data_IF_437274808857
#
_entry.id   IF_437274808857
#
_cell.length_a   1.000
_cell.length_b   1.000
_cell.length_c   1.000
_cell.angle_alpha   90.00
_cell.angle_beta   90.00
_cell.angle_gamma   90.00
#
_symmetry.space_group_name_H-M   'P 1'
#
loop_
_entity.id
_entity.type
_entity.pdbx_description
1 polymer ?
#
# COMPACT_ATOMS: atom_id res chain seq x y z
N UNK A 1 -14.62 12.32 26.16
CA UNK A 1 -13.65 11.66 26.29
C UNK A 1 -12.85 11.98 27.16
N UNK A 2 -12.82 10.60 27.89
CA UNK A 2 -11.88 11.04 29.63
C UNK A 2 -10.68 11.71 28.90
N UNK A 3 -9.96 12.75 29.16
CA UNK A 3 -8.72 13.11 29.40
C UNK A 3 -7.38 12.01 29.08
N UNK A 4 -7.33 11.38 29.59
CA UNK A 4 -6.12 10.15 29.67
C UNK A 4 -5.46 9.66 28.50
N UNK A 5 -6.74 9.77 27.18
CA UNK A 5 -6.48 9.22 26.32
C UNK A 5 -5.91 10.16 25.18
N UNK A 6 -6.20 11.07 25.26
CA UNK A 6 -5.96 12.10 24.17
C UNK A 6 -4.41 12.21 23.02
N UNK A 7 -3.70 11.95 24.12
CA UNK A 7 -2.10 11.81 23.60
C UNK A 7 -1.85 10.73 22.90
N UNK A 8 -2.47 9.38 23.69
CA UNK A 8 -2.17 8.08 22.99
C UNK A 8 -3.45 8.19 21.00
N UNK A 9 -4.50 8.66 21.49
CA UNK A 9 -4.90 8.73 20.10
C UNK A 9 -4.58 9.61 19.17
N UNK A 10 -4.02 11.27 19.62
CA UNK A 10 -2.99 11.80 18.44
C UNK A 10 -1.81 10.54 18.18
N UNK A 11 -0.90 9.97 18.84
CA UNK A 11 0.35 9.74 19.01
C UNK A 11 -0.24 8.03 17.58
N UNK A 12 -1.08 7.26 17.71
CA UNK A 12 -1.63 6.89 17.02
C UNK A 12 -2.12 7.28 15.23
N UNK A 13 -2.46 7.98 15.26
CA UNK A 13 -3.31 8.98 14.53
C UNK A 13 -2.11 9.49 13.39
N UNK A 14 -1.03 10.25 14.26
CA UNK A 14 0.10 10.71 13.68
C UNK A 14 0.85 9.20 13.04
N UNK A 15 0.65 8.12 13.58
CA UNK A 15 1.51 6.91 12.92
C UNK A 15 0.63 6.56 11.88
N UNK A 16 -0.91 6.63 11.31
CA UNK A 16 -1.19 6.68 10.41
C UNK A 16 -1.07 7.77 9.55
N UNK A 17 -1.32 8.69 9.45
CA UNK A 17 -0.26 9.45 8.64
C UNK A 17 1.35 9.14 8.77
N UNK A 18 2.13 9.05 8.97
CA UNK A 18 2.98 8.52 8.82
C UNK A 18 3.46 7.06 7.71
N UNK A 19 2.43 6.72 8.65
CA UNK A 19 2.21 4.90 7.25
C UNK A 19 1.36 5.63 6.29
N UNK A 20 0.50 6.55 5.95
CA UNK A 20 0.07 7.04 4.40
C UNK A 20 1.95 8.05 3.57
N UNK A 21 2.31 8.34 4.61
CA UNK A 21 3.35 9.14 3.61
C UNK A 21 4.19 7.93 2.99
N UNK A 22 4.89 7.26 4.03
CA UNK A 22 5.41 5.83 4.07
C UNK A 22 4.30 5.11 2.51
N UNK A 23 3.71 4.49 2.35
CA UNK A 23 2.79 4.40 0.81
C UNK A 23 3.13 5.32 0.10
N UNK A 24 3.01 6.61 0.10
CA UNK A 24 3.46 7.57 -0.93
C UNK A 24 4.58 7.40 -1.79
N UNK A 25 5.36 7.75 -1.16
CA UNK A 25 6.97 7.81 -1.23
C UNK A 25 7.37 6.16 -1.69
N UNK A 26 6.94 5.02 -0.88
CA UNK A 26 7.57 4.06 -1.68
C UNK A 26 6.76 3.67 -3.10
N UNK A 27 5.19 4.18 -3.32
CA UNK A 27 4.82 4.02 -4.41
C UNK A 27 5.74 5.52 -5.22
N UNK A 28 5.96 6.48 -5.24
CA UNK A 28 7.24 6.79 -6.13
C UNK A 28 8.06 6.25 -6.35
N UNK A 29 8.67 5.83 -5.61
CA UNK A 29 10.00 4.83 -5.75
C UNK A 29 9.60 3.65 -6.29
N UNK A 30 8.52 3.05 -6.40
CA UNK A 30 8.10 1.94 -7.43
C UNK A 30 8.38 2.72 -8.73
N UNK A 31 7.29 3.50 -8.95
CA UNK A 31 6.96 4.11 -10.37
C UNK A 31 7.91 4.65 -10.85
N UNK A 32 9.27 5.17 -10.48
CA UNK A 32 10.01 6.13 -10.51
C UNK A 32 11.46 4.77 -10.85
N UNK A 33 11.24 3.40 -10.61
CA UNK A 33 12.31 2.88 -10.60
C UNK A 33 13.47 2.88 -9.66
N UNK A 34 13.38 3.31 -8.68
CA UNK A 34 14.10 3.91 -7.93
C UNK A 34 14.62 3.32 -6.78
N UNK A 35 13.90 1.67 -6.68
CA UNK A 35 13.89 1.05 -5.36
C UNK A 35 15.27 0.09 -5.16
N UNK A 36 15.72 0.43 -5.86
CA UNK A 36 17.51 -0.58 -6.47
C UNK A 36 19.22 0.66 -6.65
N UNK A 37 18.50 1.61 -6.04
CA UNK A 37 19.50 2.78 -6.65
C UNK A 37 20.57 2.80 -5.06
N UNK A 38 20.26 2.23 -4.16
CA UNK A 38 21.35 1.92 -2.68
C UNK A 38 21.70 0.82 -2.29
N UNK A 39 22.84 0.59 -3.00
CA UNK A 39 23.14 -0.88 -3.29
C UNK A 39 23.86 -1.57 -1.87
N UNK A 40 23.92 -0.71 -1.28
CA UNK A 40 24.69 -0.99 0.57
C UNK A 40 23.64 -0.91 1.38
N UNK A 41 23.35 -1.79 2.59
CA UNK A 41 22.02 -1.73 3.08
C UNK A 41 22.97 -1.17 4.65
N UNK A 42 22.88 -0.17 5.07
CA UNK A 42 23.19 0.50 6.55
C UNK A 42 21.97 0.71 7.40
N UNK A 43 21.34 -0.20 8.97
CA UNK A 43 20.61 -0.15 9.07
C UNK A 43 20.41 1.64 10.18
N UNK A 44 21.66 1.34 10.48
CA UNK A 44 21.72 2.63 11.56
C UNK A 44 22.92 4.00 10.94
N UNK A 45 23.52 3.66 10.19
CA UNK A 45 25.13 4.25 9.34
C UNK A 45 24.59 4.70 8.37
N UNK A 46 24.76 5.87 8.10
CA UNK A 46 25.42 6.96 6.93
C UNK A 46 23.31 6.93 6.50
N UNK A 47 22.97 7.56 7.78
CA UNK A 47 21.42 8.18 7.18
C UNK A 47 21.18 9.29 6.47
N UNK A 48 22.38 9.88 6.31
CA UNK A 48 22.13 11.06 5.53
C UNK A 48 22.59 10.69 4.04
N UNK A 49 22.25 11.36 2.74
CA UNK A 49 22.74 11.23 1.02
C UNK A 49 24.37 11.76 1.27
N UNK A 50 24.99 11.25 0.56
CA UNK A 50 26.58 11.76 -0.14
C UNK A 50 26.09 13.47 -0.14
N UNK A 51 26.98 13.96 0.98
CA UNK A 51 26.92 15.39 1.28
C UNK A 51 28.13 16.27 0.24
N UNK A 52 29.03 15.46 -0.32
CA UNK A 52 30.27 15.89 -1.40
C UNK A 52 30.34 15.43 -2.92
N UNK A 53 30.64 16.02 -3.93
CA UNK A 53 30.55 15.32 -5.18
C UNK A 53 31.38 14.31 -5.50
N UNK A 54 32.61 13.97 -4.47
CA UNK A 54 33.01 13.16 -4.37
C UNK A 54 32.65 11.93 -3.76
N UNK A 55 31.89 12.08 -3.11
CA UNK A 55 31.00 11.11 -2.65
C UNK A 55 30.23 10.51 -3.64
N UNK A 56 29.40 11.49 -3.96
CA UNK A 56 28.27 10.62 -5.37
C UNK A 56 28.90 10.39 -6.34
N UNK A 57 30.17 10.73 -6.84
CA UNK A 57 30.52 9.87 -7.79
C UNK A 57 31.12 8.53 -7.46
N UNK A 58 31.53 8.46 -6.49
CA UNK A 58 31.68 7.09 -5.35
C UNK A 58 30.73 6.23 -5.34
N UNK A 59 29.64 6.52 -5.26
CA UNK A 59 28.28 6.17 -4.85
C UNK A 59 27.61 5.50 -6.31
N UNK A 60 27.69 6.64 -7.27
CA UNK A 60 27.49 6.58 -8.16
C UNK A 60 28.42 5.39 -8.94
N UNK A 61 29.45 5.46 -9.28
CA UNK A 61 30.49 4.79 -9.64
C UNK A 61 30.53 3.04 -9.30
N UNK A 62 29.41 3.03 -7.96
CA UNK A 62 29.71 1.63 -6.93
C UNK A 62 28.01 0.64 -7.70
N UNK A 63 26.76 2.04 -7.89
CA UNK A 63 25.73 1.35 -8.77
C UNK A 63 26.43 1.33 -9.82
N UNK A 64 27.32 1.47 -10.79
CA UNK A 64 27.40 1.08 -11.94
C UNK A 64 27.81 -0.35 -12.51
N UNK A 65 28.45 -1.03 -11.32
CA UNK A 65 28.22 -2.24 -10.79
C UNK A 65 27.08 -3.44 -10.63
N UNK A 66 26.42 -2.63 -11.08
CA UNK A 66 24.81 -4.04 -10.34
C UNK A 66 23.79 -3.52 -11.58
N UNK A 67 23.41 -4.76 -11.50
CA UNK A 67 22.38 -5.14 -12.54
C UNK A 67 21.38 -4.03 -13.34
N UNK A 68 20.90 -3.29 -12.31
CA UNK A 68 20.05 -2.25 -12.84
C UNK A 68 20.78 -0.89 -13.68
N UNK A 69 21.85 -0.50 -13.33
CA UNK A 69 22.84 0.16 -14.47
C UNK A 69 22.98 -0.99 -15.80
N UNK A 70 23.66 -2.14 -15.29
CA UNK A 70 24.16 -2.83 -16.49
C UNK A 70 23.16 -3.18 -17.80
N UNK A 71 21.91 -3.15 -17.62
CA UNK A 71 20.76 -3.31 -18.22
C UNK A 71 20.16 -2.70 -18.30
N UNK A 72 19.46 -1.49 -17.84
CA UNK A 72 18.39 -0.83 -18.08
C UNK A 72 18.91 0.81 -18.32
N UNK A 73 19.51 1.27 -17.47
CA UNK A 73 20.09 2.66 -17.46
C UNK A 73 20.87 3.23 -18.13
N UNK A 74 21.97 2.76 -18.30
CA UNK A 74 23.04 2.58 -19.43
C UNK A 74 22.60 3.01 -20.66
N UNK A 75 21.45 2.83 -21.08
CA UNK A 75 20.75 3.18 -22.50
C UNK A 75 20.25 4.31 -22.68
N UNK A 76 19.97 5.01 -21.27
CA UNK A 76 18.90 6.00 -21.46
C UNK A 76 19.87 7.60 -21.12
N UNK A 77 21.15 7.34 -21.93
CA UNK A 77 21.79 8.77 -21.07
C UNK A 77 22.37 9.13 -20.06
N UNK A 78 22.25 7.77 -19.16
CA UNK A 78 21.66 8.21 -17.92
C UNK A 78 23.51 8.96 -16.87
N UNK A 79 22.60 10.09 -16.34
CA UNK A 79 24.07 10.81 -16.42
C UNK A 79 24.42 11.10 -13.89
N UNK A 80 24.81 11.64 -13.55
CA UNK A 80 24.83 11.62 -11.66
C UNK A 80 23.40 12.07 -11.56
N UNK A 81 23.00 13.13 -12.34
CA UNK A 81 21.90 13.68 -11.95
C UNK A 81 20.72 12.67 -12.09
N UNK A 82 20.78 11.77 -13.10
CA UNK A 82 19.21 10.70 -12.66
C UNK A 82 19.59 10.20 -11.78
N UNK A 83 21.26 9.80 -11.40
CA UNK A 83 21.11 8.98 -10.27
C UNK A 83 20.84 9.60 -8.56
N UNK A 84 21.18 10.35 -8.87
CA UNK A 84 20.66 11.52 -7.78
C UNK A 84 19.31 11.83 -7.63
N UNK A 85 18.60 11.53 -8.40
CA UNK A 85 17.03 11.91 -8.60
C UNK A 85 16.22 10.24 -7.53
N UNK A 86 17.35 8.89 -8.36
CA UNK A 86 16.65 7.82 -7.82
C UNK A 86 16.82 7.38 -6.50
N UNK A 87 17.97 7.72 -5.74
CA UNK A 87 18.75 7.97 -4.84
C UNK A 87 18.26 8.57 -3.89
N UNK A 88 17.39 9.94 -4.04
CA UNK A 88 16.85 10.18 -3.42
C UNK A 88 15.44 10.01 -3.11
N UNK A 89 14.57 9.38 -4.08
CA UNK A 89 13.45 8.92 -3.60
C UNK A 89 13.72 7.54 -2.83
N UNK A 90 14.16 6.68 -2.77
CA UNK A 90 14.62 5.69 -2.57
C UNK A 90 15.27 5.82 -0.79
N UNK A 91 16.20 6.92 -0.43
CA UNK A 91 16.54 7.41 0.85
C UNK A 91 15.48 7.80 1.08
N UNK A 92 14.97 8.94 0.91
CA UNK A 92 13.45 9.02 1.24
C UNK A 92 12.42 8.12 1.82
N UNK A 93 12.16 7.06 1.40
CA UNK A 93 11.56 6.05 1.42
C UNK A 93 12.15 5.19 2.66
N UNK A 94 13.48 5.24 2.77
CA UNK A 94 14.07 4.23 3.81
C UNK A 94 14.43 5.44 5.31
N UNK A 95 14.43 6.72 5.04
CA UNK A 95 14.62 7.46 5.93
C UNK A 95 13.38 7.10 7.31
N UNK A 96 11.88 7.47 5.72
CA UNK A 96 10.60 7.92 6.92
C UNK A 96 10.60 6.39 7.64
N UNK A 97 10.89 5.11 6.89
CA UNK A 97 10.82 3.74 7.91
C UNK A 97 11.54 3.83 9.03
N UNK A 98 12.73 4.51 8.78
CA UNK A 98 13.62 4.48 10.47
C UNK A 98 12.62 5.97 11.71
N UNK A 99 12.21 6.69 11.05
CA UNK A 99 11.46 7.42 11.81
C UNK A 99 9.96 6.83 12.12
N UNK A 100 9.38 5.78 11.31
CA UNK A 100 8.40 5.06 11.95
C UNK A 100 8.49 4.20 12.91
N UNK A 101 9.68 3.38 12.82
CA UNK A 101 10.22 2.61 13.69
C UNK A 101 10.33 3.55 15.08
N UNK A 102 11.41 5.31 15.37
CA UNK A 102 11.26 5.56 16.23
C UNK A 102 9.86 6.53 17.13
N UNK A 103 8.96 6.46 16.27
CA UNK A 103 7.53 7.18 16.70
C UNK A 103 6.88 6.12 16.67
N UNK A 104 7.14 5.05 16.54
CA UNK A 104 5.95 4.08 17.34
C UNK A 104 6.34 3.10 18.46
N UNK A 105 8.03 3.34 18.26
CA UNK A 105 8.66 2.70 19.69
C UNK A 105 8.81 3.39 20.97
N UNK A 106 9.31 4.59 20.77
CA UNK A 106 9.80 6.03 21.38
C UNK A 106 8.33 5.93 22.36
N UNK A 107 7.30 6.35 22.00
CA UNK A 107 5.73 6.95 22.61
C UNK A 107 5.01 5.34 23.72
N UNK A 108 5.40 4.39 22.04
CA UNK A 108 4.79 3.59 23.20
C UNK A 108 5.33 2.80 24.74
N UNK A 109 6.77 3.07 24.71
CA UNK A 109 7.26 3.31 25.79
C UNK A 109 7.66 4.11 26.96
N UNK A 110 7.25 5.34 26.53
CA UNK A 110 6.83 6.40 27.42
C UNK A 110 5.45 6.23 28.08
N UNK A 111 4.09 5.37 27.49
CA UNK A 111 3.24 5.58 27.25
C UNK A 111 3.26 4.50 28.76
N UNK A 112 3.93 3.60 28.14
CA UNK A 112 3.81 2.20 28.95
C UNK A 112 4.52 2.39 30.63
N UNK A 113 5.68 3.02 30.67
CA UNK A 113 5.77 3.73 32.04
C UNK A 113 5.46 4.59 32.67
N UNK A 114 4.24 5.53 32.10
CA UNK A 114 3.38 6.11 32.46
C UNK A 114 2.22 6.04 32.93
N UNK A 115 1.92 4.33 32.52
CA UNK A 115 0.66 3.68 33.15
C UNK A 115 -0.51 4.50 31.99
N UNK A 116 -0.30 5.05 30.97
CA UNK A 116 -1.00 5.37 30.21
C UNK A 116 -1.79 4.30 29.61
N UNK A 117 -1.75 3.11 29.50
CA UNK A 117 -2.62 2.08 28.25
C UNK A 117 -3.02 1.22 29.21
N UNK A 118 -3.96 0.50 28.74
CA UNK A 118 -5.09 -0.64 29.61
C UNK A 118 -4.37 -1.43 28.81
N UNK A 119 -4.51 -2.81 29.69
CA UNK A 119 -4.22 -4.13 29.37
C UNK A 119 -4.30 -4.58 27.49
N UNK A 120 -5.81 -4.47 26.87
CA UNK A 120 -5.98 -4.54 25.79
C UNK A 120 -4.63 -3.76 25.08
N UNK A 121 -4.97 -2.39 25.25
CA UNK A 121 -4.32 -1.51 24.33
C UNK A 121 -2.54 -2.11 24.22
N UNK A 122 -1.93 -2.34 25.44
CA UNK A 122 -0.45 -3.05 25.30
C UNK A 122 -0.84 -3.83 24.87
N UNK A 123 -1.31 -4.87 24.23
CA UNK A 123 -1.38 -6.39 23.56
C UNK A 123 -1.59 -5.94 22.43
N UNK A 124 -2.50 -4.87 21.79
CA UNK A 124 -2.22 -4.00 20.68
C UNK A 124 -0.80 -3.58 19.99
N UNK A 125 -0.29 -2.56 20.96
CA UNK A 125 0.48 -1.87 20.63
C UNK A 125 1.36 -2.73 20.44
N UNK A 126 1.91 -3.91 21.21
CA UNK A 126 2.98 -5.08 21.10
C UNK A 126 2.63 -5.24 19.28
N UNK A 127 1.72 -5.50 19.25
CA UNK A 127 1.06 -6.49 17.64
C UNK A 127 1.67 -5.12 16.77
N UNK A 128 1.45 -3.80 16.80
CA UNK A 128 1.95 -2.58 15.86
C UNK A 128 3.41 -3.07 15.78
N UNK A 129 3.90 -2.84 16.95
CA UNK A 129 5.72 -3.14 16.57
C UNK A 129 6.13 -4.10 16.28
N UNK A 130 5.77 -5.12 16.26
CA UNK A 130 5.81 -6.84 15.67
C UNK A 130 5.39 -6.43 14.49
N UNK A 131 4.44 -6.06 13.81
CA UNK A 131 3.94 -5.46 12.80
C UNK A 131 4.90 -4.87 11.67
N UNK A 132 5.08 -3.95 12.85
CA UNK A 132 6.41 -2.37 12.38
C UNK A 132 8.03 -3.21 11.71
N UNK A 133 7.90 -4.32 12.22
CA UNK A 133 9.70 -5.04 12.86
C UNK A 133 9.34 -5.31 11.55
N UNK A 134 8.31 -6.88 11.25
CA UNK A 134 8.52 -7.16 10.28
C UNK A 134 8.06 -6.81 9.00
N UNK A 135 7.55 -5.52 8.68
CA UNK A 135 6.96 -4.49 7.60
C UNK A 135 9.04 -3.86 6.94
N UNK A 136 9.74 -3.74 8.47
CA UNK A 136 11.17 -3.37 7.86
C UNK A 136 11.89 -4.84 7.09
N UNK A 137 11.31 -6.06 7.91
CA UNK A 137 12.24 -7.10 7.06
C UNK A 137 11.44 -7.35 5.99
N UNK A 138 10.28 -7.81 5.72
CA UNK A 138 9.46 -7.48 4.41
C UNK A 138 10.31 -6.69 3.23
N UNK A 139 10.49 -5.09 3.91
CA UNK A 139 11.20 -4.14 2.63
C UNK A 139 12.34 -4.45 2.46
N UNK A 140 13.67 -5.20 3.23
CA UNK A 140 14.14 -5.84 2.98
C UNK A 140 14.54 -7.38 2.09
N UNK A 141 13.49 -8.07 2.44
CA UNK A 141 13.40 -8.94 1.70
C UNK A 141 12.92 -8.89 0.14
N UNK A 142 12.22 -7.82 -0.21
CA UNK A 142 11.97 -7.18 -1.52
C UNK A 142 12.93 -6.54 -2.28
N UNK A 143 13.55 -5.90 -1.57
CA UNK A 143 15.17 -5.18 -2.57
C UNK A 143 15.89 -6.24 -2.31
N UNK A 144 16.60 -6.99 -1.84
CA UNK A 144 16.96 -8.48 -1.79
C UNK A 144 17.22 -9.28 -3.08
N UNK A 145 16.15 -9.42 -3.55
CA UNK A 145 16.12 -9.91 -5.02
C UNK A 145 16.66 -9.39 -6.47
N UNK A 146 16.52 -8.08 -6.02
CA UNK A 146 16.87 -6.94 -7.66
C UNK A 146 18.51 -7.20 -7.54
N UNK A 147 19.17 -7.37 -5.96
CA UNK A 147 20.56 -6.84 -6.25
C UNK A 147 21.98 -8.02 -7.12
N UNK A 148 20.94 -8.88 -7.72
CA UNK A 148 21.96 -10.26 -7.88
C UNK A 148 21.67 -10.25 -9.17
N UNK A 149 20.70 -11.18 -9.70
CA UNK A 149 20.81 -11.20 -10.96
C UNK A 149 20.08 -10.41 -12.07
N UNK A 150 19.23 -10.64 -11.68
CA UNK A 150 18.10 -9.69 -12.59
C UNK A 150 17.54 -8.32 -11.32
N UNK A 151 17.44 -7.03 -12.17
CA UNK A 151 17.28 -6.08 -11.69
C UNK A 151 15.89 -5.91 -11.51
N UNK A 152 14.92 -6.42 -11.35
CA UNK A 152 13.31 -6.97 -11.15
C UNK A 152 13.10 -7.62 -9.34
N UNK A 153 12.40 -6.33 -8.80
CA UNK A 153 12.39 -6.82 -7.15
C UNK A 153 10.60 -7.70 -7.77
N UNK A 154 10.90 -8.86 -7.10
CA UNK A 154 9.38 -9.86 -7.60
C UNK A 154 8.51 -9.05 -6.85
N UNK A 155 7.36 -9.50 -8.20
CA UNK A 155 5.83 -8.53 -7.81
C UNK A 155 5.25 -9.63 -7.08
N UNK A 156 5.11 -10.24 -6.73
CA UNK A 156 4.57 -11.09 -5.59
C UNK A 156 5.33 -10.87 -4.19
N UNK A 157 7.10 -10.59 -4.13
CA UNK A 157 7.32 -9.38 -3.10
C UNK A 157 7.27 -8.27 -2.64
N UNK A 158 7.14 -7.41 -3.57
CA UNK A 158 6.29 -6.33 -3.56
C UNK A 158 4.82 -6.09 -3.15
N UNK A 159 3.71 -7.17 -3.71
CA UNK A 159 2.71 -6.89 -3.35
C UNK A 159 2.42 -7.26 -1.85
N UNK A 160 3.33 -8.61 -1.39
CA UNK A 160 3.10 -8.87 -0.42
C UNK A 160 4.06 -7.54 0.84
N UNK A 161 4.69 -6.98 0.52
CA UNK A 161 5.66 -5.41 1.54
C UNK A 161 4.35 -4.39 1.35
N UNK A 162 3.74 -4.09 0.07
CA UNK A 162 2.23 -3.43 0.14
C UNK A 162 1.20 -3.28 1.06
N UNK A 163 0.71 -4.87 0.48
CA UNK A 163 -0.11 -5.50 1.23
C UNK A 163 -0.31 -5.52 2.98
N UNK A 164 0.81 -5.85 3.55
CA UNK A 164 1.12 -5.37 4.99
C UNK A 164 1.41 -3.63 5.40
N UNK A 165 1.77 -3.37 4.46
CA UNK A 165 1.74 -1.71 4.76
C UNK A 165 0.25 -1.58 5.38
N UNK A 166 -0.60 -1.85 4.48
CA UNK A 166 -1.96 -1.29 3.88
C UNK A 166 -2.83 -2.06 5.24
N UNK A 167 -2.28 -3.42 6.09
CA UNK A 167 -2.82 -4.27 6.89
C UNK A 167 -2.65 -3.65 8.29
N UNK A 168 -0.91 -3.05 8.18
CA UNK A 168 -0.97 -2.40 9.48
C UNK A 168 -1.29 -0.80 9.46
N UNK A 169 -1.40 -0.08 8.91
CA UNK A 169 -2.14 1.32 8.61
C UNK A 169 -3.65 0.78 8.68
N UNK A 170 -4.36 -0.29 8.89
CA UNK A 170 -5.61 -0.17 9.25
C UNK A 170 -5.49 -1.02 10.11
N UNK A 171 -5.10 -1.71 10.34
CA UNK A 171 -4.46 -2.30 12.53
C UNK A 171 -4.52 -0.58 13.16
N UNK A 172 -3.49 0.03 12.72
CA UNK A 172 -3.06 1.17 13.59
C UNK A 172 -4.21 2.07 13.91
N UNK A 173 -4.90 2.38 12.31
CA UNK A 173 -6.64 3.09 12.33
C UNK A 173 -7.48 2.14 13.71
N UNK A 174 -7.71 1.09 13.37
CA UNK A 174 -8.24 0.35 13.91
C UNK A 174 -7.91 0.36 15.32
N UNK A 175 -7.03 0.13 16.14
CA UNK A 175 -6.48 1.06 17.52
C UNK A 175 -6.93 2.05 18.00
N UNK A 176 -6.81 3.07 17.02
CA UNK A 176 -6.97 4.52 17.22
C UNK A 176 -8.74 4.69 17.48
N UNK A 177 -9.59 4.11 16.61
CA UNK A 177 -10.53 4.05 16.78
C UNK A 177 -11.43 3.36 17.72
N UNK A 178 -10.60 2.59 18.22
CA UNK A 178 -11.13 1.84 19.57
C UNK A 178 -11.27 2.97 20.93
N UNK A 179 -9.80 3.38 20.52
CA UNK A 179 -9.71 4.93 21.34
C UNK A 179 -10.89 5.68 21.22
N UNK A 180 -11.38 6.13 20.27
CA UNK A 180 -11.56 7.25 20.40
C UNK A 180 -13.36 7.14 20.46
N UNK A 181 -13.80 5.97 20.12
CA UNK A 181 -15.02 5.59 20.38
C UNK A 181 -15.26 3.92 21.00
N UNK A 182 -15.05 4.73 22.59
CA UNK A 182 -14.68 3.80 23.61
C UNK A 182 -16.04 2.83 24.28
N UNK A 183 -17.19 3.24 23.66
CA UNK A 183 -18.30 2.82 24.19
C UNK A 183 -18.66 1.58 22.88
N UNK A 184 -19.14 0.38 23.56
CA UNK A 184 -19.17 -0.96 22.15
C UNK A 184 -20.91 -0.65 22.00
N UNK A 185 -20.92 -0.95 20.36
CA UNK A 185 -22.07 -0.87 19.54
C UNK A 185 -23.17 -1.63 20.48
N UNK A 186 -24.45 -1.80 20.92
CA UNK A 186 -24.88 -2.68 21.82
C UNK A 186 -26.28 -3.12 20.94
N UNK A 187 -26.20 -2.32 19.60
CA UNK A 187 -27.06 -2.96 18.54
C UNK A 187 -26.02 -3.23 17.79
N UNK A 188 -25.61 -4.55 17.13
CA UNK A 188 -24.64 -4.87 16.58
C UNK A 188 -25.81 -5.18 15.10
N UNK A 189 -25.62 -4.63 14.28
CA UNK A 189 -25.99 -5.17 12.66
C UNK A 189 -24.97 -6.34 12.14
N UNK A 190 -25.50 -7.81 12.74
CA UNK A 190 -24.41 -8.88 12.45
C UNK A 190 -24.31 -9.12 10.81
N UNK A 191 -25.43 -9.31 9.98
CA UNK A 191 -25.45 -9.01 8.51
C UNK A 191 -24.96 -7.78 7.58
N UNK A 192 -24.94 -6.85 8.10
CA UNK A 192 -23.81 -5.56 7.60
C UNK A 192 -22.41 -5.78 8.52
N UNK A 193 -22.25 -6.57 9.29
CA UNK A 193 -20.54 -6.71 9.71
C UNK A 193 -20.30 -7.76 8.75
N UNK A 194 -20.77 -8.74 8.61
CA UNK A 194 -20.44 -9.96 7.99
C UNK A 194 -19.83 -9.61 6.26
N UNK A 195 -20.87 -8.53 5.61
CA UNK A 195 -20.86 -8.08 4.21
C UNK A 195 -19.83 -7.73 4.12
N UNK A 196 -19.26 -6.85 5.00
CA UNK A 196 -18.38 -5.91 4.78
C UNK A 196 -17.33 -6.44 5.54
N UNK A 197 -16.65 -7.14 6.23
CA UNK A 197 -15.82 -8.47 6.07
C UNK A 197 -15.40 -8.79 4.86
N UNK A 198 -16.71 -9.38 4.11
CA UNK A 198 -16.53 -9.86 2.66
C UNK A 198 -15.81 -8.62 1.67
N UNK A 199 -16.47 -7.75 2.05
CA UNK A 199 -16.28 -6.98 0.89
C UNK A 199 -14.57 -5.93 1.34
N UNK A 200 -14.33 -6.18 2.77
CA UNK A 200 -12.99 -5.66 2.76
C UNK A 200 -11.99 -7.04 2.39
N UNK A 201 -12.65 -8.26 2.39
CA UNK A 201 -11.48 -9.26 1.81
C UNK A 201 -11.64 -8.98 0.32
N UNK A 202 -12.59 -8.36 -0.57
CA UNK A 202 -12.54 -8.33 -2.03
C UNK A 202 -11.30 -7.38 -1.64
N UNK A 203 -11.69 -6.02 -1.46
CA UNK A 203 -10.86 -4.76 -1.48
C UNK A 203 -8.91 -5.36 -1.27
N UNK A 204 -8.71 -6.61 -0.43
CA UNK A 204 -7.49 -6.96 -0.13
C UNK A 204 -7.18 -7.37 -1.07
N UNK A 205 -7.95 -8.11 -1.95
CA UNK A 205 -7.65 -9.75 -3.01
C UNK A 205 -6.89 -8.23 -4.25
N UNK A 206 -8.36 -7.15 -4.60
CA UNK A 206 -7.95 -6.29 -5.01
C UNK A 206 -6.80 -5.58 -4.70
N UNK A 207 -6.40 -5.02 -3.78
CA UNK A 207 -4.76 -4.50 -3.70
C UNK A 207 -3.61 -5.60 -4.06
N UNK A 208 -3.74 -6.79 -3.89
CA UNK A 208 -2.45 -7.57 -3.96
C UNK A 208 -2.51 -7.72 -5.25
N UNK A 209 -3.34 -7.30 -6.07
CA UNK A 209 -3.66 -7.23 -8.03
C UNK A 209 -3.00 -6.68 -8.32
N UNK A 210 -3.35 -5.30 -7.37
CA UNK A 210 -2.71 -3.70 -7.59
C UNK A 210 -1.36 -4.35 -7.72
N UNK A 211 -0.72 -4.58 -6.76
CA UNK A 211 0.90 -5.05 -6.28
C UNK A 211 1.20 -5.28 -7.52
N UNK A 212 0.61 -6.81 -8.25
CA UNK A 212 1.14 -7.57 -9.51
C UNK A 212 1.16 -6.64 -10.42
N UNK A 213 -0.18 -6.11 -10.94
CA UNK A 213 0.10 -5.03 -11.48
C UNK A 213 0.80 -4.01 -11.85
N UNK A 214 1.11 -3.02 -10.71
CA UNK A 214 2.57 -2.41 -10.97
C UNK A 214 3.83 -3.08 -10.48
N UNK A 215 3.89 -4.72 -9.68
CA UNK A 215 5.28 -5.09 -9.96
C UNK A 215 5.50 -5.74 -11.25
N UNK A 216 4.75 -5.87 -11.95
CA UNK A 216 4.98 -6.62 -13.84
C UNK A 216 5.22 -5.91 -14.98
N UNK A 217 4.79 -4.47 -14.22
CA UNK A 217 4.31 -3.24 -15.27
C UNK A 217 3.30 -3.26 -16.18
N UNK A 218 2.50 -4.28 -15.66
CA UNK A 218 1.48 -5.10 -16.14
C UNK A 218 0.16 -3.88 -16.74
N UNK A 219 0.38 -3.01 -16.65
CA UNK A 219 -0.84 -1.65 -16.56
C UNK A 219 0.02 -0.68 -17.93
N UNK A 220 0.53 -1.68 -18.96
CA UNK A 220 1.45 -0.66 -20.17
C UNK A 220 0.73 -1.53 -21.59
N UNK A 221 0.22 -2.66 -21.21
CA UNK A 221 -0.33 -3.78 -22.22
C UNK A 221 -1.34 -3.48 -22.81
N UNK A 222 -2.39 -3.53 -22.36
CA UNK A 222 -3.69 -3.31 -23.07
C UNK A 222 -4.55 -2.05 -22.74
N UNK A 223 -4.48 -1.00 -22.86
CA UNK A 223 -4.49 0.24 -22.28
C UNK A 223 -5.87 0.41 -23.25
N UNK A 224 -6.64 -0.06 -23.23
CA UNK A 224 -8.35 0.16 -23.37
C UNK A 224 -9.02 -0.38 -22.81
N UNK A 225 -10.35 0.36 -22.51
CA UNK A 225 -11.03 -0.10 -21.29
C UNK A 225 -12.63 0.18 -22.09
N UNK A 226 -13.84 -0.44 -21.96
CA UNK A 226 -13.84 -2.12 -21.37
C UNK A 226 -13.21 -2.71 -21.65
N UNK A 227 -12.77 -2.93 -22.78
CA UNK A 227 -12.20 -4.21 -23.37
C UNK A 227 -10.50 -4.28 -23.43
N UNK A 228 -9.65 -5.03 -24.09
CA UNK A 228 -8.73 -5.34 -23.71
C UNK A 228 -8.28 -4.89 -25.49
N UNK A 229 -6.67 -5.26 -26.03
CA UNK A 229 -6.41 -4.50 -27.10
C UNK A 229 -7.08 -6.02 -28.35
N UNK A 230 -7.08 -5.19 -29.31
CA UNK A 230 -7.82 -5.68 -30.60
C UNK A 230 -9.38 -6.06 -30.27
N UNK A 231 -9.73 -5.51 -29.47
CA UNK A 231 -11.38 -4.86 -28.99
C UNK A 231 -12.07 -6.88 -28.57
N UNK A 232 -10.98 -7.12 -27.50
CA UNK A 232 -11.28 -8.44 -26.83
C UNK A 232 -11.77 -8.20 -26.09
N UNK A 233 -12.80 -8.83 -25.01
CA UNK A 233 -12.96 -8.84 -23.82
C UNK A 233 -11.60 -9.30 -22.85
N UNK A 234 -11.38 -10.48 -23.12
CA UNK A 234 -10.38 -11.04 -22.70
C UNK A 234 -9.35 -11.40 -23.50
N UNK A 235 -8.38 -10.73 -24.27
CA UNK A 235 -6.78 -11.10 -25.04
C UNK A 235 -6.75 -12.55 -25.08
N UNK A 236 -6.09 -13.31 -26.07
CA UNK A 236 -5.62 -14.69 -26.13
C UNK A 236 -4.37 -14.87 -25.11
N UNK A 237 -3.49 -13.76 -24.79
CA UNK A 237 -2.02 -13.14 -23.99
C UNK A 237 -2.51 -13.64 -22.49
N UNK A 238 -3.74 -13.53 -21.97
CA UNK A 238 -4.20 -13.97 -20.88
C UNK A 238 -4.33 -15.87 -20.77
N UNK A 239 -4.05 -16.09 -21.78
CA UNK A 239 -3.81 -17.87 -21.55
C UNK A 239 -2.57 -18.20 -22.12
N UNK A 240 -1.68 -17.62 -22.57
CA UNK A 240 -0.66 -17.77 -23.68
C UNK A 240 0.79 -17.46 -23.25
N UNK A 241 0.78 -16.55 -22.41
CA UNK A 241 1.62 -15.86 -22.24
C UNK A 241 3.02 -15.97 -21.18
N UNK A 242 2.46 -17.38 -19.88
CA UNK A 242 3.23 -18.52 -19.43
C UNK A 242 2.62 -19.79 -19.20
N UNK A 243 3.56 -20.64 -18.92
CA UNK A 243 3.16 -21.93 -18.90
C UNK A 243 2.08 -22.74 -17.88
N UNK A 244 0.80 -22.44 -18.57
CA UNK A 244 -0.42 -22.67 -17.71
C UNK A 244 -1.16 -21.88 -17.31
N UNK A 245 -2.87 -22.15 -17.13
CA UNK A 245 -3.44 -20.94 -16.83
C UNK A 245 -3.23 -19.95 -15.17
N UNK A 246 -2.74 -21.05 -13.88
CA UNK A 246 -1.92 -20.52 -12.91
C UNK A 246 -1.29 -19.56 -12.74
N UNK A 247 0.05 -20.02 -13.62
CA UNK A 247 0.73 -18.42 -13.99
C UNK A 247 1.01 -17.40 -15.06
N UNK A 248 -0.14 -17.69 -15.62
CA UNK A 248 -0.85 -16.56 -16.54
C UNK A 248 -1.67 -15.62 -15.78
N UNK A 249 -2.31 -15.98 -14.72
CA UNK A 249 -3.15 -15.30 -14.06
C UNK A 249 -2.66 -14.39 -13.02
N UNK A 250 -1.06 -15.05 -12.54
CA UNK A 250 -0.31 -14.37 -11.22
C UNK A 250 0.99 -14.05 -11.52
N UNK A 251 1.61 -14.44 -12.63
CA UNK A 251 2.76 -13.59 -13.20
C UNK A 251 3.02 -13.08 -14.85
N UNK A 252 1.86 -13.98 -15.59
CA UNK A 252 1.69 -13.44 -16.75
C UNK A 252 0.80 -11.63 -17.09
N UNK A 253 1.30 -10.66 -17.56
CA UNK A 253 1.25 -9.76 -17.37
C UNK A 253 -0.33 -9.17 -18.03
N UNK A 254 -0.54 -9.99 -18.96
CA UNK A 254 -2.08 -9.79 -19.58
C UNK A 254 -3.81 -10.42 -18.80
N UNK A 255 -2.96 -11.70 -18.05
CA UNK A 255 -3.39 -12.56 -17.01
C UNK A 255 -3.70 -11.28 -15.31
N UNK A 256 -2.26 -11.12 -15.31
CA UNK A 256 -2.78 -10.62 -13.97
C UNK A 256 -3.38 -8.80 -14.19
N UNK A 257 -3.38 -8.53 -15.34
CA UNK A 257 -3.91 -7.01 -15.35
C UNK A 257 -5.44 -7.24 -15.92
N UNK A 258 -5.85 -8.97 -16.42
CA UNK A 258 -7.02 -9.08 -16.21
C UNK A 258 -7.88 -8.85 -15.26
N UNK A 259 -7.28 -10.07 -14.68
CA UNK A 259 -7.91 -10.03 -13.25
C UNK A 259 -8.14 -8.83 -12.78
N UNK A 260 -7.26 -8.01 -12.29
CA UNK A 260 -7.38 -6.54 -11.51
C UNK A 260 -8.49 -5.75 -12.12
N UNK A 261 -8.31 -5.84 -13.25
CA UNK A 261 -9.86 -4.64 -14.05
C UNK A 261 -11.15 -5.33 -13.63
N UNK A 262 -11.25 -7.06 -14.05
CA UNK A 262 -12.42 -7.17 -13.46
C UNK A 262 -12.85 -7.81 -12.38
N UNK A 263 -12.02 -7.75 -11.21
CA UNK A 263 -12.04 -7.86 -9.85
C UNK A 263 -12.15 -6.74 -9.58
N UNK A 264 -12.35 -5.73 -10.19
CA UNK A 264 -12.81 -4.00 -9.63
C UNK A 264 -14.19 -4.12 -9.40
N UNK A 265 -14.87 -4.67 -10.57
CA UNK A 265 -16.52 -4.83 -10.55
C UNK A 265 -16.74 -5.32 -9.28
N UNK A 266 -16.48 -6.66 -8.62
CA UNK A 266 -16.71 -6.98 -7.60
C UNK A 266 -16.67 -6.48 -6.71
N UNK A 267 -15.78 -6.03 -6.38
CA UNK A 267 -15.42 -4.89 -4.73
C UNK A 267 -15.93 -3.82 -5.05
N UNK A 268 -16.44 -2.91 -6.10
CA UNK A 268 -17.74 -2.01 -6.92
C UNK A 268 -19.23 -2.88 -6.20
N UNK A 269 -19.32 -4.05 -6.51
CA UNK A 269 -20.47 -4.49 -6.48
C UNK A 269 -20.71 -4.70 -5.07
N UNK A 270 -19.74 -5.71 -3.95
CA UNK A 270 -19.82 -5.76 -2.73
C UNK A 270 -19.78 -4.48 -1.85
N UNK A 271 -19.17 -3.40 -2.23
CA UNK A 271 -19.40 -1.91 -1.71
C UNK A 271 -21.21 -1.93 -1.89
N UNK A 272 -21.82 -1.96 -3.14
CA UNK A 272 -22.93 -1.37 -3.63
C UNK A 272 -23.60 -2.26 -2.72
N UNK A 273 -23.61 -3.77 -2.47
CA UNK A 273 -23.89 -4.46 -1.90
C UNK A 273 -24.70 -4.22 -0.84
N UNK A 274 -23.25 -4.03 0.20
CA UNK A 274 -23.44 -3.00 1.48
C UNK A 274 -24.46 -2.18 1.95
N UNK A 275 -24.28 -1.11 0.65
CA UNK A 275 -24.90 0.15 1.03
C UNK A 275 -26.27 -0.45 0.49
N UNK A 276 -26.68 -0.88 -0.47
CA UNK A 276 -28.46 -1.21 -0.64
C UNK A 276 -29.32 -2.17 0.37
N UNK A 277 -28.23 -3.20 1.11
CA UNK A 277 -28.81 -4.23 2.80
C UNK A 277 -28.63 -2.89 3.56
N UNK A 278 -27.87 -1.92 3.71
CA UNK A 278 -28.00 -1.30 5.07
C UNK A 278 -28.95 -0.47 5.29
N UNK A 279 -30.01 -0.26 3.53
CA UNK A 279 -31.19 0.87 3.94
C UNK A 279 -32.21 -0.24 4.63
N UNK A 280 -32.32 -1.52 5.02
CA UNK A 280 -33.13 -2.30 5.53
C UNK A 280 -32.93 -1.87 7.12
N UNK A 281 -32.17 -1.56 7.65
CA UNK A 281 -31.23 -1.05 9.22
C UNK A 281 -31.80 -0.02 9.73
N UNK A 282 -31.96 1.05 10.49
CA UNK A 282 -31.87 1.89 10.78
C UNK A 282 -30.40 1.77 11.74
N UNK A 283 -29.64 2.95 10.65
CA UNK A 283 -28.35 2.92 10.58
C UNK A 283 -27.84 4.53 11.94
N UNK A 284 -26.69 4.49 13.03
CA UNK A 284 -26.01 5.54 13.43
C UNK A 284 -25.83 6.68 12.26
N UNK A 285 -25.93 7.62 12.78
CA UNK A 285 -25.22 8.68 11.64
C UNK A 285 -24.09 7.97 11.30
N UNK A 286 -22.93 7.88 12.13
CA UNK A 286 -21.42 7.05 11.95
C UNK A 286 -21.61 6.42 10.78
N UNK A 287 -22.19 5.08 11.26
CA UNK A 287 -22.24 3.81 10.20
C UNK A 287 -22.98 4.55 8.91
N UNK A 288 -23.17 5.41 8.99
CA UNK A 288 -24.57 5.67 7.45
C UNK A 288 -23.24 6.74 6.74
N UNK A 289 -22.56 7.19 7.51
CA UNK A 289 -21.40 8.34 6.78
C UNK A 289 -20.51 7.16 6.51
N UNK A 290 -20.17 6.20 7.02
CA UNK A 290 -18.66 5.47 6.56
C UNK A 290 -19.05 4.69 5.42
N UNK A 291 -20.49 3.77 5.17
CA UNK A 291 -21.08 3.41 4.49
C UNK A 291 -21.38 4.46 2.67
N UNK A 292 -21.84 5.44 3.22
CA UNK A 292 -21.80 6.46 1.82
C UNK A 292 -20.42 6.74 1.54
N UNK A 293 -19.67 7.05 2.31
CA UNK A 293 -17.98 7.69 1.76
C UNK A 293 -17.60 6.57 0.97
N UNK A 294 -17.71 5.21 1.58
CA UNK A 294 -17.17 3.77 0.87
C UNK A 294 -17.81 4.01 -0.97
N UNK A 295 -19.11 4.16 -0.99
CA UNK A 295 -19.89 4.09 -1.77
C UNK A 295 -19.16 5.58 -3.10
N UNK A 296 -18.95 6.70 -2.56
CA UNK A 296 -18.31 7.53 -3.32
C UNK A 296 -16.69 7.00 -3.63
N UNK A 297 -15.72 7.11 -2.29
CA UNK A 297 -14.48 6.78 -3.01
C UNK A 297 -14.78 5.35 -3.24
N UNK A 298 -15.28 4.29 -3.61
CA UNK A 298 -15.09 3.47 -4.40
C UNK A 298 -15.25 3.64 -5.81
N UNK A 299 -15.94 4.67 -6.31
CA UNK A 299 -16.43 5.45 -7.54
C UNK A 299 -14.74 5.81 -8.09
N UNK A 300 -14.55 6.93 -7.30
CA UNK A 300 -13.42 7.71 -7.29
C UNK A 300 -12.18 6.66 -8.14
N UNK A 301 -12.36 5.89 -6.89
CA UNK A 301 -11.07 4.67 -7.33
C UNK A 301 -11.09 4.06 -8.68
N UNK A 302 -12.52 3.29 -9.22
CA UNK A 302 -12.46 2.99 -10.45
C UNK A 302 -12.47 4.06 -11.33
N UNK A 303 -12.52 5.15 -11.45
CA UNK A 303 -12.69 5.71 -12.41
C UNK A 303 -11.31 6.84 -12.55
N UNK A 304 -10.45 6.53 -11.95
CA UNK A 304 -8.74 6.67 -11.49
C UNK A 304 -8.05 5.47 -12.17
N UNK A 305 -8.56 4.52 -11.85
CA UNK A 305 -8.12 2.59 -12.26
C UNK A 305 -8.25 3.24 -14.30
N UNK A 306 -9.07 3.36 -14.25
CA UNK A 306 -9.51 3.62 -15.58
C UNK A 306 -9.08 4.44 -16.26
N UNK A 307 -9.05 5.52 -16.03
CA UNK A 307 -7.64 6.65 -16.16
C UNK A 307 -6.42 6.06 -16.20
N UNK A 308 -6.10 5.54 -15.18
CA UNK A 308 -4.54 4.85 -15.00
C UNK A 308 -4.30 4.27 -16.46
N UNK A 309 -5.18 3.66 -16.46
CA UNK A 309 -5.38 2.45 -17.58
C UNK A 309 -4.97 2.84 -19.12
N UNK A 310 -5.62 4.02 -19.52
CA UNK A 310 -6.01 4.30 -20.47
C UNK A 310 -5.15 5.95 -21.17
N UNK A 311 -4.40 6.24 -19.79
CA UNK A 311 -3.22 6.99 -20.38
C UNK A 311 -1.88 6.33 -19.89
N UNK A 312 -1.90 4.87 -19.86
CA UNK A 312 -0.76 3.65 -19.54
C UNK A 312 0.26 4.21 -18.77
N UNK A 313 -0.56 4.60 -17.47
CA UNK A 313 0.10 4.59 -16.32
C UNK A 313 0.68 5.82 -16.27
N UNK A 314 0.69 7.29 -16.34
CA UNK A 314 1.70 8.20 -15.96
C UNK A 314 1.83 8.44 -14.52
N UNK A 315 3.08 9.04 -13.93
CA UNK A 315 3.47 8.92 -12.53
C UNK A 315 2.21 9.40 -11.62
N UNK A 316 1.59 10.35 -12.09
CA UNK A 316 0.92 11.41 -11.28
C UNK A 316 -0.74 10.34 -10.95
N UNK A 317 -0.89 9.38 -12.52
CA UNK A 317 -2.49 8.69 -12.59
C UNK A 317 -2.51 7.35 -11.20
N UNK A 318 -1.02 7.07 -11.68
CA UNK A 318 -0.24 5.99 -10.93
C UNK A 318 -0.50 5.93 -9.10
N UNK A 319 -0.06 7.17 -8.85
CA UNK A 319 -0.05 7.47 -7.87
C UNK A 319 -0.82 7.73 -7.08
N UNK A 320 -2.28 8.78 -7.37
CA UNK A 320 -3.20 9.32 -7.32
C UNK A 320 -4.31 8.35 -6.70
N UNK A 321 -4.19 6.76 -7.31
CA UNK A 321 -4.57 5.91 -7.63
C UNK A 321 -4.28 5.05 -6.70
N UNK A 322 -3.24 5.09 -5.71
CA UNK A 322 -2.49 4.58 -5.07
C UNK A 322 -3.06 5.03 -3.62
N UNK A 323 -3.25 6.25 -3.59
CA UNK A 323 -3.74 6.61 -2.32
C UNK A 323 -5.37 6.89 -2.38
N UNK A 324 -5.70 6.87 -3.23
CA UNK A 324 -6.98 6.81 -3.19
C UNK A 324 -7.28 5.38 -2.59
N UNK A 325 -6.52 4.76 -3.40
CA UNK A 325 -6.78 2.81 -2.91
C UNK A 325 -6.95 2.63 -1.25
N UNK A 326 -5.53 3.72 -0.57
CA UNK A 326 -5.66 4.38 0.50
C UNK A 326 -6.42 4.40 1.53
N UNK A 327 -7.04 5.47 0.82
CA UNK A 327 -8.42 6.46 1.77
C UNK A 327 -9.93 5.20 1.45
N UNK A 328 -9.73 4.92 0.43
CA UNK A 328 -10.93 3.32 0.15
C UNK A 328 -10.84 2.63 1.46
N UNK A 329 -9.65 1.83 1.78
CA UNK A 329 -9.18 0.67 2.74
C UNK A 329 -9.67 1.83 4.03
N UNK A 330 -9.03 2.97 4.47
CA UNK A 330 -9.34 3.88 5.63
C UNK A 330 -10.88 3.44 5.60
N UNK A 331 -11.55 4.31 5.11
CA UNK A 331 -13.14 4.24 5.04
C UNK A 331 -13.74 2.93 5.19
N UNK A 332 -12.95 1.84 4.56
CA UNK A 332 -13.74 0.66 5.05
C UNK A 332 -13.22 -0.29 6.25
N UNK A 333 -11.64 0.24 6.76
CA UNK A 333 -12.12 0.05 7.91
C UNK A 333 -12.81 0.63 9.05
N UNK A 334 -13.20 1.89 8.94
CA UNK A 334 -13.54 2.75 9.98
C UNK A 334 -15.48 2.34 9.73
N UNK A 335 -15.46 1.99 8.47
CA UNK A 335 -16.98 1.23 8.50
C UNK A 335 -17.21 -0.11 9.31
N UNK A 336 -16.00 -1.02 8.97
CA UNK A 336 -16.19 -2.15 9.89
C UNK A 336 -16.25 -1.72 10.92
N UNK A 337 -14.93 -1.07 11.78
CA UNK A 337 -14.84 -0.87 12.79
C UNK A 337 -17.05 -0.17 13.28
N UNK A 338 -17.55 0.49 12.95
CA UNK A 338 -18.59 0.74 13.42
C UNK A 338 -19.84 0.19 13.06
N UNK A 339 -19.94 -1.13 12.02
CA UNK A 339 -20.75 -1.96 12.18
C UNK A 339 -20.21 -3.39 13.15
N UNK A 340 -18.59 -3.07 13.37
CA UNK A 340 -18.08 -4.20 14.99
C UNK A 340 -18.49 -3.77 16.47
N UNK A 341 -17.85 -2.63 16.76
CA UNK A 341 -18.53 -1.69 18.03
C UNK A 341 -18.98 -0.91 17.89
#
# INVERSE_FOLDING_TARGET
>A
MKKENKSVIIWLLSGCVLLFLMVVVGGITRLTNSGLSMTDWHLVTDTFPPLTEAKWQAAFDEYKKFPEYQKINIHNDFQLADYKFIYFWEWFHRFIGRIIGLVFFVPFVYFLIRKKLDTPTIKKCTVLLAMGAFQGFLGWFMVRSGLIDNPDVSHFRLSLHLTFAFITFAYTLWVALDLIYPERNINKILPLRKIARYALAALLIQIIYGGFVAGLNAGLIHNHWPLMSDGEFIHESVFIEQSGLIKNLTEGKSGVQFIHRTFAYVVVAAILFLFFKSKKYTLTRTQANGINTLVVFVFIQFVLGVFTLLYSVPLALGLIHQIMAFFLLSAMTYTLHRLSK
#
